data_IF_496118240984
#
_entry.id   IF_496118240984
#
_cell.length_a   1.000
_cell.length_b   1.000
_cell.length_c   1.000
_cell.angle_alpha   90.00
_cell.angle_beta   90.00
_cell.angle_gamma   90.00
#
_symmetry.space_group_name_H-M   'P 1'
#
loop_
_entity.id
_entity.type
_entity.pdbx_description
1 polymer ?
#
# COMPACT_ATOMS: atom_id res chain seq x y z
N UNK A 1 -0.81 -15.91 -25.27
CA UNK A 1 0.05 -16.78 -24.57
C UNK A 1 -0.42 -17.38 -23.21
N UNK A 2 -0.51 -18.62 -22.88
CA UNK A 2 -1.17 -19.52 -21.94
C UNK A 2 -2.17 -20.03 -22.44
N UNK A 3 -2.59 -20.40 -23.79
CA UNK A 3 -3.30 -21.08 -24.66
C UNK A 3 -4.85 -21.30 -24.11
N UNK A 4 -5.39 -20.64 -23.43
CA UNK A 4 -6.98 -20.23 -22.88
C UNK A 4 -8.03 -19.83 -23.99
N UNK A 5 -8.54 -20.70 -24.37
CA UNK A 5 -9.67 -20.66 -25.32
C UNK A 5 -10.26 -19.02 -24.94
N UNK A 6 -10.35 -17.92 -25.88
CA UNK A 6 -11.32 -16.55 -25.65
C UNK A 6 -12.48 -16.49 -25.07
N UNK A 7 -13.30 -17.82 -25.63
CA UNK A 7 -14.59 -18.01 -25.50
C UNK A 7 -15.19 -18.45 -24.05
N UNK A 8 -13.79 -18.64 -23.68
CA UNK A 8 -14.40 -19.33 -22.03
C UNK A 8 -14.00 -18.17 -21.08
N UNK A 9 -13.21 -17.41 -21.57
CA UNK A 9 -12.80 -16.11 -20.85
C UNK A 9 -13.92 -15.05 -20.54
N UNK A 10 -14.37 -14.83 -18.89
CA UNK A 10 -15.69 -14.14 -18.08
C UNK A 10 -15.08 -13.23 -18.01
N UNK A 11 -15.12 -11.98 -17.79
CA UNK A 11 -14.62 -10.72 -16.96
C UNK A 11 -15.79 -10.23 -15.93
N UNK A 12 -14.90 -10.56 -14.85
CA UNK A 12 -15.91 -10.10 -13.68
C UNK A 12 -15.47 -8.30 -13.57
N UNK A 13 -16.49 -7.44 -13.07
CA UNK A 13 -16.15 -6.22 -12.29
C UNK A 13 -16.58 -6.53 -11.32
N UNK A 14 -15.56 -5.67 -10.71
CA UNK A 14 -15.82 -5.30 -8.81
C UNK A 14 -16.34 -3.83 -9.06
N UNK A 15 -17.26 -3.71 -8.40
CA UNK A 15 -17.18 -2.19 -8.18
C UNK A 15 -17.06 -1.68 -6.31
N UNK A 16 -16.14 -1.14 -6.07
CA UNK A 16 -15.96 -0.95 -4.78
C UNK A 16 -15.96 0.84 -4.54
N UNK A 17 -16.71 1.62 -3.07
CA UNK A 17 -16.47 3.02 -2.76
C UNK A 17 -15.29 3.55 -3.01
N UNK A 18 -14.79 4.59 -3.48
CA UNK A 18 -13.90 5.05 -3.18
C UNK A 18 -13.81 5.91 -1.95
N UNK A 19 -12.51 5.83 -1.37
CA UNK A 19 -12.23 6.41 -0.12
C UNK A 19 -11.32 7.40 -0.10
N UNK A 20 -11.55 8.14 0.20
CA UNK A 20 -10.55 9.83 0.62
C UNK A 20 -9.82 9.14 1.01
N UNK A 21 -8.29 8.76 1.05
CA UNK A 21 -7.40 8.07 1.60
C UNK A 21 -6.34 10.25 1.53
N UNK A 22 -5.74 10.12 2.94
CA UNK A 22 -4.88 10.97 3.07
C UNK A 22 -3.36 10.51 2.32
N UNK A 23 -3.33 9.11 2.88
CA UNK A 23 -2.57 8.12 2.53
C UNK A 23 -2.92 7.03 2.09
N UNK A 24 -2.26 6.24 1.76
CA UNK A 24 -2.35 5.01 0.79
C UNK A 24 -1.11 3.75 0.51
N UNK A 25 -1.12 2.97 0.70
CA UNK A 25 0.22 1.60 0.22
C UNK A 25 0.02 0.44 -0.07
N UNK A 26 0.81 -0.67 -0.20
CA UNK A 26 1.09 -1.77 -0.01
C UNK A 26 1.46 -2.41 1.21
N UNK A 27 0.99 -3.64 1.34
CA UNK A 27 1.46 -4.19 2.65
C UNK A 27 2.11 -5.66 2.12
N UNK A 28 2.98 -6.05 2.16
CA UNK A 28 3.29 -7.34 2.12
C UNK A 28 3.58 -8.23 3.54
N UNK A 29 3.31 -9.64 3.93
CA UNK A 29 3.04 -9.81 4.77
C UNK A 29 4.75 -11.20 4.80
N UNK A 30 5.32 -10.67 3.89
CA UNK A 30 6.64 -11.35 3.99
C UNK A 30 7.44 -10.41 2.93
N UNK A 31 8.83 -10.26 3.33
CA UNK A 31 10.01 -9.67 2.90
C UNK A 31 10.14 -9.56 1.14
N UNK A 32 9.73 -9.19 0.37
CA UNK A 32 9.38 -9.10 -1.26
C UNK A 32 10.78 -9.61 -1.64
N UNK A 33 11.95 -8.58 -1.09
CA UNK A 33 13.45 -8.77 -1.16
C UNK A 33 13.87 -10.02 -0.80
N UNK A 34 13.78 -10.92 0.45
CA UNK A 34 14.82 -11.48 1.13
C UNK A 34 13.86 -12.98 1.50
N UNK A 35 12.14 -12.80 1.15
CA UNK A 35 11.54 -13.50 1.47
C UNK A 35 11.32 -13.93 2.53
N UNK A 36 11.63 -13.30 3.98
CA UNK A 36 11.47 -13.73 5.21
C UNK A 36 10.21 -13.56 5.56
N UNK A 37 9.78 -14.34 6.11
CA UNK A 37 7.82 -14.64 6.62
C UNK A 37 8.29 -13.38 7.69
N UNK A 38 8.70 -13.72 8.88
CA UNK A 38 9.13 -12.72 10.63
C UNK A 38 8.79 -11.26 10.23
N UNK A 39 9.12 -10.74 9.37
CA UNK A 39 8.66 -9.37 8.57
C UNK A 39 7.47 -9.05 8.00
N UNK A 40 7.07 -7.60 8.39
CA UNK A 40 5.63 -7.29 7.48
C UNK A 40 6.62 -5.73 6.96
N UNK A 41 6.53 -6.02 5.17
CA UNK A 41 6.98 -4.62 5.09
C UNK A 41 5.78 -3.59 4.47
N UNK A 42 5.88 -2.57 4.74
CA UNK A 42 4.88 -1.48 4.49
C UNK A 42 5.56 -0.30 3.62
N UNK A 43 4.75 -0.15 2.40
CA UNK A 43 5.54 0.55 1.03
C UNK A 43 3.94 2.01 0.48
N UNK A 44 4.10 3.27 1.38
CA UNK A 44 3.36 4.08 1.27
C UNK A 44 3.44 5.68 0.68
N UNK A 45 2.80 6.03 0.72
CA UNK A 45 3.15 7.48 -0.24
C UNK A 45 1.48 8.71 0.24
N UNK A 46 1.48 9.57 0.19
CA UNK A 46 0.62 10.43 -0.05
C UNK A 46 -0.61 9.94 -1.23
N UNK A 47 -2.02 10.88 -0.87
CA UNK A 47 -3.00 10.55 -1.36
C UNK A 47 -3.78 8.95 -1.63
N UNK A 48 -4.20 8.60 -2.87
CA UNK A 48 -4.43 7.48 -3.33
C UNK A 48 -3.21 6.64 -3.96
N UNK A 49 -3.84 4.57 -3.14
CA UNK A 49 -2.74 4.05 -3.86
C UNK A 49 -2.17 3.83 -5.60
N UNK A 50 -3.35 4.59 -6.29
CA UNK A 50 -3.04 4.19 -7.26
C UNK A 50 -1.61 4.37 -7.93
N UNK A 51 -1.20 5.91 -7.34
CA UNK A 51 0.41 6.61 -7.54
C UNK A 51 1.68 5.27 -7.63
N UNK A 52 1.53 4.96 -6.53
CA UNK A 52 2.09 3.85 -5.46
C UNK A 52 1.98 2.72 -6.78
N UNK A 53 0.58 2.57 -7.16
CA UNK A 53 0.77 0.77 -7.81
C UNK A 53 1.30 0.78 -9.21
N UNK A 54 1.17 2.19 -9.98
CA UNK A 54 1.68 2.78 -11.21
C UNK A 54 3.08 2.76 -11.04
N UNK A 55 3.74 3.03 -9.80
CA UNK A 55 5.55 3.12 -9.97
C UNK A 55 5.29 4.39 -10.37
N UNK A 56 4.83 5.30 -10.09
CA UNK A 56 4.60 6.95 -10.31
C UNK A 56 5.24 8.08 -9.56
N UNK A 57 5.33 7.20 -8.03
CA UNK A 57 5.85 8.12 -6.85
C UNK A 57 6.90 6.55 -6.13
N UNK A 58 8.15 7.53 -5.86
CA UNK A 58 8.86 6.26 -4.76
C UNK A 58 7.93 6.70 -3.31
N UNK A 59 7.74 5.13 -2.69
CA UNK A 59 6.84 5.29 -1.45
C UNK A 59 7.98 5.76 -0.74
N UNK A 60 7.35 5.73 0.71
CA UNK A 60 8.05 5.90 1.96
C UNK A 60 8.26 4.00 2.22
N UNK A 61 9.34 3.13 3.15
CA UNK A 61 9.00 2.09 3.35
C UNK A 61 9.48 1.81 4.76
N UNK A 62 9.30 1.04 5.62
CA UNK A 62 8.88 0.35 6.96
C UNK A 62 9.02 -0.84 7.05
N UNK A 63 10.38 -1.13 7.81
CA UNK A 63 10.32 -2.74 7.68
C UNK A 63 9.72 -3.40 9.28
N UNK A 64 8.68 -4.04 9.50
CA UNK A 64 8.51 -4.26 11.14
C UNK A 64 8.40 -6.15 11.11
N UNK A 65 9.11 -5.79 12.81
CA UNK A 65 8.99 -7.44 13.00
C UNK A 65 7.39 -7.79 13.33
N UNK A 66 7.15 -9.07 12.68
CA UNK A 66 5.76 -9.44 13.09
C UNK A 66 5.35 -10.01 14.70
N UNK A 67 6.16 -10.33 15.09
CA UNK A 67 5.91 -10.93 16.35
C UNK A 67 5.83 -9.33 17.28
N UNK A 68 7.36 -8.93 17.71
CA UNK A 68 7.58 -7.65 18.53
C UNK A 68 6.79 -6.43 17.52
N UNK A 69 6.39 -6.02 16.28
CA UNK A 69 5.48 -5.08 16.01
C UNK A 69 6.83 -4.05 16.19
N UNK A 70 7.81 -4.16 16.47
CA UNK A 70 9.22 -2.88 16.32
C UNK A 70 9.60 -2.91 14.99
N UNK A 71 9.65 -1.40 14.82
CA UNK A 71 9.93 -0.99 13.00
C UNK A 71 12.05 -1.46 13.02
N UNK A 72 11.89 -2.27 12.12
CA UNK A 72 13.49 -2.76 12.13
C UNK A 72 14.25 -1.27 10.83
N UNK A 73 13.70 -1.07 10.16
CA UNK A 73 13.84 -0.14 8.86
C UNK A 73 12.37 0.71 8.80
N UNK A 74 13.24 2.08 8.34
CA UNK A 74 12.16 3.11 8.19
C UNK A 74 13.20 4.00 7.23
N UNK A 75 12.87 4.23 6.46
CA UNK A 75 13.43 4.62 4.68
C UNK A 75 12.17 5.58 4.46
N UNK A 76 12.23 7.16 4.69
CA UNK A 76 11.14 7.82 4.10
C UNK A 76 11.67 9.19 2.70
N UNK A 77 11.27 8.67 1.80
CA UNK A 77 11.28 8.99 0.32
C UNK A 77 10.85 10.72 0.05
N UNK A 78 11.76 11.26 -1.10
CA UNK A 78 10.92 12.02 -1.69
C UNK A 78 9.48 11.72 -2.91
N UNK A 79 8.31 12.23 -1.78
CA UNK A 79 6.80 12.02 -2.51
C UNK A 79 6.51 13.30 -3.27
N UNK A 80 7.62 13.57 -4.60
CA UNK A 80 7.33 14.32 -5.72
C UNK A 80 5.39 14.89 -5.88
N UNK A 81 4.88 13.37 -6.03
CA UNK A 81 3.47 13.79 -6.43
C UNK A 81 2.87 12.80 -5.49
N UNK A 82 1.15 13.25 -5.64
CA UNK A 82 0.04 12.31 -5.24
C UNK A 82 -1.39 12.28 -5.94
N UNK A 83 -1.94 11.37 -5.88
CA UNK A 83 -2.91 11.15 -6.75
C UNK A 83 -3.84 11.50 -5.58
N UNK A 84 -5.19 12.39 -5.78
CA UNK A 84 -6.33 12.86 -5.77
C UNK A 84 -7.61 12.52 -6.66
N UNK A 85 -8.86 12.58 -5.45
CA UNK A 85 -10.02 12.58 -6.55
C UNK A 85 -10.18 13.80 -6.68
N UNK A 86 -10.69 13.57 -8.90
CA UNK A 86 -11.17 14.65 -9.28
C UNK A 86 -12.54 15.25 -8.98
N UNK A 87 -12.68 16.58 -9.30
CA UNK A 87 -14.06 16.96 -8.61
C UNK A 87 -15.57 16.59 -9.75
N UNK A 88 -14.99 16.38 -11.03
CA UNK A 88 -15.90 16.05 -11.58
C UNK A 88 -15.92 14.33 -11.94
N UNK A 89 -14.95 13.73 -11.00
CA UNK A 89 -14.76 12.22 -11.36
C UNK A 89 -13.15 11.74 -11.88
N UNK A 90 -13.09 10.66 -11.60
CA UNK A 90 -11.35 10.48 -12.04
C UNK A 90 -10.48 10.30 -11.05
N UNK A 91 -9.38 10.59 -11.58
CA UNK A 91 -7.82 10.98 -10.56
C UNK A 91 -7.17 11.51 -11.29
N UNK A 92 -6.76 12.48 -10.13
CA UNK A 92 -5.67 13.68 -10.79
C UNK A 92 -4.46 13.97 -10.16
N UNK A 93 -2.89 13.81 -10.62
CA UNK A 93 -1.99 14.07 -9.76
C UNK A 93 -1.62 15.18 -9.48
N UNK A 94 -0.96 15.66 -8.60
CA UNK A 94 -0.79 16.82 -7.95
C UNK A 94 0.54 16.49 -7.33
N UNK A 95 1.05 17.58 -7.22
CA UNK A 95 2.61 18.35 -6.81
C UNK A 95 2.20 18.34 -5.19
N UNK A 96 2.73 17.40 -3.98
CA UNK A 96 2.89 17.09 -3.07
C UNK A 96 4.07 18.84 -2.74
N UNK A 97 3.56 19.14 -1.07
CA UNK A 97 3.91 20.18 -0.94
C UNK A 97 5.38 20.30 -0.06
N UNK A 98 6.65 21.07 -0.17
CA UNK A 98 7.76 20.67 0.50
C UNK A 98 8.21 20.51 2.01
N UNK A 99 6.87 20.45 2.57
CA UNK A 99 6.85 20.09 4.41
C UNK A 99 6.65 18.97 4.23
N UNK A 100 5.59 18.06 3.15
CA UNK A 100 5.07 16.79 3.21
C UNK A 100 6.09 15.86 2.43
N UNK A 101 6.69 16.56 1.39
CA UNK A 101 7.60 15.30 0.96
C UNK A 101 8.51 14.68 1.47
N UNK A 102 9.09 15.03 2.62
CA UNK A 102 10.24 14.75 3.58
C UNK A 102 9.64 14.06 4.65
N UNK A 103 8.19 14.36 5.24
CA UNK A 103 7.50 13.79 6.07
C UNK A 103 6.78 12.60 6.28
N UNK A 104 7.17 11.82 7.07
CA UNK A 104 6.13 10.64 6.90
C UNK A 104 4.91 10.56 6.44
N UNK A 105 4.60 9.77 5.35
CA UNK A 105 3.28 9.51 4.62
C UNK A 105 2.30 8.95 5.97
N UNK A 106 2.94 7.93 6.76
CA UNK A 106 2.14 7.33 7.51
C UNK A 106 2.59 7.49 9.11
N UNK A 107 1.88 7.24 9.65
CA UNK A 107 2.00 7.41 11.41
C UNK A 107 2.41 5.91 11.85
N UNK A 108 3.06 6.24 13.03
CA UNK A 108 3.19 4.46 14.11
C UNK A 108 1.94 4.05 14.24
N UNK A 109 1.09 4.52 14.52
CA UNK A 109 -0.58 4.15 14.95
C UNK A 109 -1.17 3.48 13.86
N UNK A 110 -0.95 3.63 12.43
CA UNK A 110 -1.26 3.06 11.39
C UNK A 110 -0.15 1.40 10.78
N UNK A 111 1.26 1.82 11.00
CA UNK A 111 1.64 1.16 10.94
C UNK A 111 1.61 -0.37 12.21
N UNK A 112 1.47 0.33 12.71
CA UNK A 112 1.03 -0.81 13.90
C UNK A 112 -0.41 -1.31 13.52
N UNK A 113 -1.32 -0.60 13.24
CA UNK A 113 -2.93 -1.40 12.88
C UNK A 113 -2.28 -2.24 11.37
N UNK A 114 -1.51 -1.83 11.02
CA UNK A 114 -1.40 -2.56 9.81
C UNK A 114 -0.58 -4.02 10.02
N UNK A 115 0.32 -4.28 10.71
CA UNK A 115 1.25 -5.17 11.33
C UNK A 115 0.36 -6.08 11.84
N UNK A 116 -0.88 -5.76 12.81
CA UNK A 116 -2.09 -6.29 13.55
C UNK A 116 -2.90 -7.24 12.31
N UNK A 117 -3.38 -6.40 11.14
CA UNK A 117 -3.95 -6.91 10.05
C UNK A 117 -2.69 -8.25 9.36
N UNK A 118 -1.78 -7.52 9.36
CA UNK A 118 -1.02 -8.70 8.51
C UNK A 118 -1.05 -10.04 9.59
N UNK A 119 -0.88 -10.28 10.57
CA UNK A 119 -1.04 -11.07 11.86
C UNK A 119 -2.21 -12.17 11.74
N UNK A 120 -3.46 -11.30 11.83
CA UNK A 120 -4.60 -11.85 11.81
C UNK A 120 -4.96 -12.39 10.18
N UNK A 121 -4.83 -11.61 9.23
CA UNK A 121 -4.46 -12.30 7.81
C UNK A 121 -3.15 -13.57 7.46
N UNK A 122 -2.02 -14.00 8.14
CA UNK A 122 -1.43 -14.83 7.77
C UNK A 122 -1.78 -16.23 8.93
N UNK A 123 -2.54 -16.12 9.62
CA UNK A 123 -3.22 -17.47 10.59
C UNK A 123 -3.86 -18.38 9.29
N UNK A 124 -4.05 -17.48 7.92
CA UNK A 124 -4.93 -18.77 6.89
C UNK A 124 -3.90 -19.41 6.24
N UNK A 125 -3.27 -20.88 6.20
CA UNK A 125 -1.87 -21.32 4.98
C UNK A 125 -2.33 -21.06 3.85
N UNK A 126 -1.20 -20.62 3.48
CA UNK A 126 -1.22 -21.51 1.83
C UNK A 126 -0.46 -20.34 0.95
N UNK A 127 -0.32 -19.11 1.20
CA UNK A 127 0.10 -18.15 -0.01
C UNK A 127 0.44 -16.53 0.58
N UNK A 128 1.47 -16.05 0.12
CA UNK A 128 2.25 -14.97 -0.01
C UNK A 128 0.98 -13.64 -0.31
N UNK A 129 0.35 -12.70 0.55
CA UNK A 129 -0.84 -11.77 -0.12
C UNK A 129 -0.11 -10.30 0.50
N UNK A 130 -0.41 -9.57 -1.16
CA UNK A 130 -0.43 -8.39 -1.60
C UNK A 130 -1.36 -7.79 -0.99
N UNK A 131 -1.72 -6.97 0.28
CA UNK A 131 -2.81 -6.27 0.65
C UNK A 131 -2.91 -4.57 -0.11
N UNK A 132 -3.67 -4.43 -0.38
CA UNK A 132 -3.88 -2.81 -0.56
C UNK A 132 -4.96 -2.31 0.38
N UNK A 133 -4.27 -1.22 1.25
CA UNK A 133 -4.81 -0.68 2.41
C UNK A 133 -5.34 0.76 2.19
N UNK A 134 -6.38 1.33 1.99
CA UNK A 134 -6.61 2.56 2.54
C UNK A 134 -6.92 3.07 3.29
N UNK A 135 -5.85 3.86 3.81
CA UNK A 135 -5.95 4.18 5.18
C UNK A 135 -6.69 5.58 5.50
N UNK A 136 -7.89 5.74 5.80
CA UNK A 136 -8.53 6.83 6.75
C UNK A 136 -7.89 6.86 8.01
N UNK A 137 -7.34 8.26 8.02
CA UNK A 137 -7.10 8.38 9.49
C UNK A 137 -7.93 9.48 9.56
N UNK A 138 -8.56 9.78 10.17
CA UNK A 138 -9.89 10.92 10.76
C UNK A 138 -9.20 11.74 12.14
#
# INVERSE_FOLDING_TARGET
KHGFPEERVAMAVVVQIMVDAGTAGVMFTRSPTTGDRSVVTIEGAWGLGSAVVGGEVTPDRWVLGKITGEISVREISDKLIQHVPAANGGVEAVAVSEEHRRAPSTGTAAQSCCCRAARRRSGRPGTPRRSRSPSKIR
#
